data_IF_684889558043
#
_entry.id   IF_684889558043
#
_cell.length_a   1.000
_cell.length_b   1.000
_cell.length_c   1.000
_cell.angle_alpha   90.00
_cell.angle_beta   90.00
_cell.angle_gamma   90.00
#
_symmetry.space_group_name_H-M   'P 1'
#
loop_
_entity.id
_entity.type
_entity.pdbx_description
1 polymer ?
#
# COMPACT_ATOMS: atom_id res chain seq x y z
N UNK A 1 -1.89 -10.14 18.07
CA UNK A 1 -0.98 -9.78 17.04
C UNK A 1 -1.76 -9.42 15.89
N UNK A 2 -1.20 -7.80 15.98
CA UNK A 2 -1.74 -7.15 14.78
C UNK A 2 -0.70 -7.51 13.44
N UNK A 3 -0.88 -7.33 12.51
CA UNK A 3 -0.38 -8.45 11.36
C UNK A 3 1.04 -7.51 11.14
N UNK A 4 1.89 -7.57 11.00
CA UNK A 4 2.71 -7.33 10.29
C UNK A 4 2.54 -6.34 8.99
N UNK A 5 2.47 -4.66 9.03
CA UNK A 5 1.95 -3.92 8.22
C UNK A 5 3.08 -3.71 7.06
N UNK A 6 2.91 -3.54 6.05
CA UNK A 6 3.91 -2.90 4.63
C UNK A 6 3.13 -1.59 4.67
N UNK A 7 4.01 -0.49 4.04
CA UNK A 7 3.78 0.71 3.67
C UNK A 7 3.22 0.39 2.22
N UNK A 8 3.42 -0.53 1.22
CA UNK A 8 2.75 -0.04 -0.01
C UNK A 8 1.55 -0.88 -0.79
N UNK A 9 0.58 -2.11 0.81
CA UNK A 9 -0.13 -2.58 0.59
C UNK A 9 -1.45 -2.82 1.74
N UNK A 10 -2.65 -2.67 1.82
CA UNK A 10 -3.09 -3.01 2.98
C UNK A 10 -3.66 -4.05 3.09
N UNK A 11 -3.34 -5.30 3.79
CA UNK A 11 -3.88 -6.44 4.02
C UNK A 11 -4.80 -6.95 5.41
N UNK A 12 -6.06 -6.60 5.18
CA UNK A 12 -6.78 -7.19 6.23
C UNK A 12 -7.82 -8.60 6.06
N UNK A 13 -7.42 -9.62 7.25
CA UNK A 13 -8.26 -10.57 7.13
C UNK A 13 -9.87 -10.49 7.55
N UNK A 14 -10.52 -11.01 7.42
CA UNK A 14 -11.86 -10.90 7.56
C UNK A 14 -12.21 -12.42 8.89
N UNK A 15 -12.26 -11.93 10.37
CA UNK A 15 -12.29 -12.69 11.67
C UNK A 15 -13.57 -13.67 11.39
N UNK A 16 -14.03 -13.70 10.82
CA UNK A 16 -15.07 -14.77 10.81
C UNK A 16 -15.09 -15.75 9.27
N UNK A 17 -14.67 -15.16 8.35
CA UNK A 17 -14.72 -15.84 7.17
C UNK A 17 -13.16 -16.45 6.80
N UNK A 18 -12.19 -15.65 7.11
CA UNK A 18 -11.01 -15.88 6.76
C UNK A 18 -10.62 -15.40 5.77
N UNK A 19 -11.48 -14.34 4.99
CA UNK A 19 -11.06 -14.02 3.49
C UNK A 19 -9.72 -12.91 3.44
N UNK A 20 -9.04 -13.12 3.15
CA UNK A 20 -7.87 -11.73 2.65
C UNK A 20 -8.15 -10.89 1.73
N UNK A 21 -8.40 -9.40 1.96
CA UNK A 21 -8.39 -8.53 1.39
C UNK A 21 -6.85 -7.75 1.03
N UNK A 22 -6.54 -7.75 -0.11
CA UNK A 22 -5.34 -7.01 -0.80
C UNK A 22 -5.59 -5.78 -1.27
N UNK A 23 -5.18 -4.51 -1.28
CA UNK A 23 -5.50 -3.68 -1.92
C UNK A 23 -4.20 -2.34 -1.33
N UNK A 24 -3.57 -1.98 -3.30
CA UNK A 24 -2.31 -1.04 -3.20
C UNK A 24 -2.36 0.26 -2.23
N UNK A 25 -1.39 0.89 -1.92
CA UNK A 25 -1.47 2.24 -1.66
C UNK A 25 -0.69 2.87 -3.01
N UNK A 26 -1.60 3.80 -3.21
CA UNK A 26 -0.88 5.24 -4.10
C UNK A 26 0.71 5.77 -4.18
N UNK A 27 1.11 5.87 -5.29
CA UNK A 27 2.53 5.76 -5.38
C UNK A 27 3.37 5.21 -4.09
N UNK A 28 2.95 3.66 -4.11
CA UNK A 28 3.66 3.03 -3.03
C UNK A 28 4.10 1.48 -4.37
N UNK A 29 5.31 1.23 -4.16
CA UNK A 29 5.29 0.02 -4.71
C UNK A 29 6.37 -1.03 -3.76
N UNK A 30 6.30 -2.92 -3.74
CA UNK A 30 6.96 -3.53 -2.77
C UNK A 30 6.44 -4.85 -3.46
N UNK A 31 7.56 -5.96 -2.94
CA UNK A 31 7.96 -7.60 -2.87
C UNK A 31 8.09 -7.34 -1.73
N UNK A 32 7.05 -8.81 -1.09
CA UNK A 32 7.27 -9.01 -0.40
C UNK A 32 6.53 -10.68 -0.01
N UNK A 33 6.94 -11.40 0.58
CA UNK A 33 6.59 -12.84 0.89
C UNK A 33 5.91 -12.81 2.06
N UNK A 34 4.74 -13.41 2.12
CA UNK A 34 4.15 -13.50 2.92
C UNK A 34 3.39 -14.73 3.46
N UNK A 35 3.16 -14.79 4.90
CA UNK A 35 3.09 -16.30 5.65
C UNK A 35 1.78 -16.45 5.93
N UNK A 36 0.47 -16.60 5.81
CA UNK A 36 -0.57 -16.91 6.39
C UNK A 36 -0.50 -18.27 7.46
N UNK A 37 -0.95 -17.93 8.98
CA UNK A 37 -0.94 -18.99 9.76
C UNK A 37 -2.57 -19.33 10.19
N UNK A 38 -3.28 -20.45 10.19
CA UNK A 38 -4.42 -20.68 10.43
C UNK A 38 -4.11 -21.50 11.89
N UNK A 39 -4.69 -21.09 13.06
CA UNK A 39 -4.58 -21.92 14.54
C UNK A 39 -5.71 -21.94 15.02
N UNK A 40 -6.19 -23.53 14.88
CA UNK A 40 -7.46 -23.72 15.69
C UNK A 40 -6.86 -24.03 17.32
N UNK A 41 -6.10 -23.64 17.97
CA UNK A 41 -5.70 -23.86 19.73
C UNK A 41 -5.71 -25.43 19.78
N UNK A 42 -5.55 -25.96 18.77
CA UNK A 42 -4.96 -27.65 19.69
C UNK A 42 -3.79 -27.85 20.27
N UNK A 43 -3.89 -28.66 21.30
CA UNK A 43 -1.91 -28.89 21.74
C UNK A 43 -1.20 -29.48 20.64
N UNK A 44 -1.48 -30.11 19.63
CA UNK A 44 -0.84 -30.62 18.74
C UNK A 44 -1.28 -30.38 17.33
N UNK A 45 -0.57 -30.36 16.51
CA UNK A 45 -0.81 -29.63 14.68
C UNK A 45 -1.69 -28.80 15.02
N UNK A 46 -1.65 -27.78 15.50
CA UNK A 46 -3.01 -26.90 15.31
C UNK A 46 -2.49 -25.42 14.56
N UNK A 47 -1.87 -25.64 14.02
CA UNK A 47 -1.28 -24.99 12.93
C UNK A 47 -1.60 -25.35 11.23
N UNK A 48 -2.03 -24.69 10.22
CA UNK A 48 -2.00 -24.85 9.03
C UNK A 48 -1.12 -23.64 8.34
N UNK A 49 -0.40 -23.78 7.40
CA UNK A 49 0.50 -22.60 6.87
C UNK A 49 0.58 -22.46 5.36
N UNK A 50 0.41 -21.16 4.56
CA UNK A 50 0.67 -21.31 3.32
C UNK A 50 0.98 -19.53 2.83
N UNK A 51 2.21 -19.79 1.99
CA UNK A 51 2.78 -18.98 1.20
C UNK A 51 2.45 -18.68 0.56
N UNK A 52 2.20 -17.02 0.41
CA UNK A 52 2.53 -15.93 -1.38
C UNK A 52 3.14 -15.05 -1.21
N UNK A 53 3.38 -14.74 -2.90
CA UNK A 53 4.08 -13.16 -2.45
C UNK A 53 3.12 -12.53 -3.69
N UNK A 54 3.47 -11.05 -3.19
CA UNK A 54 2.39 -9.90 -3.22
C UNK A 54 3.96 -9.11 -4.06
N UNK A 55 3.98 -8.91 -4.92
CA UNK A 55 4.40 -7.71 -6.33
C UNK A 55 3.35 -6.37 -6.28
N UNK A 56 3.57 -5.69 -6.08
CA UNK A 56 3.02 -4.06 -6.32
C UNK A 56 4.28 -3.54 -7.40
N UNK A 57 3.68 -3.82 -8.27
CA UNK A 57 4.57 -3.09 -9.41
C UNK A 57 4.57 -1.37 -9.23
N UNK A 58 5.67 -0.72 -9.51
CA UNK A 58 6.18 0.68 -9.86
C UNK A 58 5.71 1.29 -11.23
N UNK A 59 4.76 1.72 -11.27
CA UNK A 59 4.29 2.81 -12.78
C UNK A 59 5.11 3.88 -12.12
N UNK A 60 5.69 4.17 -13.71
CA UNK A 60 6.29 5.26 -14.10
C UNK A 60 5.20 6.50 -14.87
N UNK A 61 5.27 7.65 -14.05
CA UNK A 61 3.95 8.44 -14.32
C UNK A 61 4.29 9.51 -15.10
N UNK A 62 4.11 10.96 -16.40
CA UNK A 62 4.54 11.59 -16.92
C UNK A 62 4.96 12.70 -16.08
N UNK A 63 6.02 13.23 -15.73
CA UNK A 63 5.84 14.74 -15.12
C UNK A 63 4.64 15.95 -14.96
N UNK A 64 4.01 16.25 -14.49
CA UNK A 64 3.09 17.26 -14.01
C UNK A 64 3.67 18.88 -14.13
N UNK A 65 3.35 19.61 -14.85
CA UNK A 65 4.02 20.83 -14.92
C UNK A 65 2.46 21.69 -14.52
N UNK A 66 2.54 23.23 -13.48
CA UNK A 66 1.38 24.14 -13.16
C UNK A 66 2.50 25.10 -12.89
N UNK A 67 1.39 26.18 -13.96
CA UNK A 67 1.80 27.34 -14.32
C UNK A 67 1.73 28.02 -12.59
N UNK A 68 2.92 28.89 -12.40
CA UNK A 68 2.49 29.78 -11.67
C UNK A 68 1.80 31.18 -11.60
N UNK A 69 1.21 31.43 -10.71
CA UNK A 69 -0.06 32.69 -10.58
C UNK A 69 1.18 33.57 -11.34
N UNK A 70 0.89 34.31 -12.75
CA UNK A 70 1.60 35.45 -12.81
C UNK A 70 1.58 36.57 -11.81
N UNK A 71 2.57 36.66 -11.11
CA UNK A 71 2.54 37.92 -10.46
C UNK A 71 2.89 39.53 -11.36
N UNK A 72 1.64 39.68 -11.13
CA UNK A 72 1.45 41.07 -11.62
C UNK A 72 2.48 41.90 -11.30
N UNK A 73 3.38 42.41 -11.23
CA UNK A 73 4.42 43.10 -11.08
C UNK A 73 4.16 44.15 -11.38
N UNK A 74 3.22 44.62 -11.60
CA UNK A 74 2.25 46.66 -11.49
C UNK A 74 3.95 47.83 -10.97
N UNK A 75 4.89 47.20 -11.83
CA UNK A 75 6.76 48.13 -12.08
C UNK A 75 6.43 49.03 -12.96
N UNK A 76 5.29 49.69 -13.39
CA UNK A 76 5.06 50.35 -15.14
C UNK A 76 4.09 51.67 -14.51
N UNK A 77 4.09 52.36 -13.80
CA UNK A 77 3.66 53.50 -13.66
C UNK A 77 4.57 54.89 -14.01
N UNK A 78 5.03 55.00 -15.74
CA UNK A 78 5.89 56.07 -16.15
C UNK A 78 5.10 57.16 -16.30
N UNK A 79 5.54 58.20 -15.49
CA UNK A 79 5.63 59.99 -15.60
C UNK A 79 5.86 60.93 -15.21
#
# INVERSE_FOLDING_TARGET
MTPVSVDFANIPIHPLTGQLTISSIPNKSGYQSFTITADDRQIQNSKATKNFVLNVESRNDPPEFKLSQPVLDNKMQIL
#
